data_IF_018317620529
#
_entry.id   IF_018317620529
#
_cell.length_a   1.000
_cell.length_b   1.000
_cell.length_c   1.000
_cell.angle_alpha   90.00
_cell.angle_beta   90.00
_cell.angle_gamma   90.00
#
_symmetry.space_group_name_H-M   'P 1'
#
loop_
_entity.id
_entity.type
_entity.pdbx_description
1 polymer ?
#
# COMPACT_ATOMS: atom_id res chain seq x y z
N UNK A 1 -11.27 -15.10 -29.86
CA UNK A 1 -12.36 -15.09 -28.81
C UNK A 1 -12.33 -13.36 -28.68
N UNK A 2 -13.66 -13.25 -28.64
CA UNK A 2 -14.30 -11.92 -28.50
C UNK A 2 -13.88 -11.45 -27.23
N UNK A 3 -13.17 -10.35 -26.93
CA UNK A 3 -13.19 -9.39 -25.00
C UNK A 3 -14.14 -8.49 -25.58
N UNK A 4 -15.55 -8.49 -25.50
CA UNK A 4 -15.87 -6.89 -25.76
C UNK A 4 -16.56 -6.26 -24.74
N UNK A 5 -15.46 -7.10 -23.50
CA UNK A 5 -14.95 -5.73 -22.72
C UNK A 5 -14.61 -4.29 -22.88
N UNK A 6 -15.08 -3.39 -22.71
CA UNK A 6 -14.97 -2.04 -22.98
C UNK A 6 -13.51 -1.41 -21.77
N UNK A 7 -12.45 -1.31 -22.07
CA UNK A 7 -12.00 0.01 -21.08
C UNK A 7 -10.42 0.78 -21.55
N UNK A 8 -10.13 1.76 -20.49
CA UNK A 8 -9.24 3.08 -21.58
C UNK A 8 -7.74 2.46 -21.74
N UNK A 9 -7.86 2.47 -23.35
CA UNK A 9 -6.30 2.10 -23.75
C UNK A 9 -6.18 0.36 -24.18
N UNK A 10 -7.33 -0.01 -24.22
CA UNK A 10 -7.56 -1.40 -24.41
C UNK A 10 -6.52 -1.98 -25.62
N UNK A 11 -6.34 -1.48 -26.74
CA UNK A 11 -5.88 -1.88 -27.67
C UNK A 11 -4.00 -2.00 -27.35
N UNK A 12 -3.67 -1.04 -26.75
CA UNK A 12 -2.38 -1.21 -26.15
C UNK A 12 -1.88 -1.86 -25.21
N UNK A 13 -3.00 -2.11 -24.89
CA UNK A 13 -3.30 -3.24 -23.47
C UNK A 13 -2.86 -4.88 -23.75
N UNK A 14 -4.01 -5.22 -25.03
CA UNK A 14 -4.27 -6.05 -25.08
C UNK A 14 -3.42 -6.96 -25.36
N UNK A 15 -2.32 -7.31 -26.29
CA UNK A 15 -1.24 -8.08 -26.38
C UNK A 15 -0.88 -8.39 -25.15
N UNK A 16 -0.70 -7.85 -23.82
CA UNK A 16 -0.04 -8.16 -22.74
C UNK A 16 -0.85 -9.01 -21.92
N UNK A 17 -2.43 -8.39 -21.44
CA UNK A 17 -3.58 -8.99 -20.86
C UNK A 17 -3.79 -10.46 -21.84
N UNK A 18 -3.69 -10.93 -23.30
CA UNK A 18 -3.77 -12.33 -23.51
C UNK A 18 -2.86 -13.08 -23.50
N UNK A 19 -1.77 -12.32 -23.40
CA UNK A 19 -0.24 -12.87 -22.81
C UNK A 19 -0.99 -13.85 -21.74
N UNK A 20 -0.84 -13.18 -20.32
CA UNK A 20 -1.46 -13.55 -18.91
C UNK A 20 -2.68 -14.31 -19.50
N UNK A 21 -3.67 -13.93 -19.90
CA UNK A 21 -4.80 -15.06 -19.93
C UNK A 21 -4.53 -16.55 -20.67
N UNK A 22 -3.80 -16.39 -21.53
CA UNK A 22 -3.04 -17.48 -22.11
C UNK A 22 -1.99 -18.51 -21.02
N UNK A 23 -1.43 -17.93 -20.31
CA UNK A 23 -0.51 -18.35 -19.57
C UNK A 23 -1.00 -19.29 -18.15
N UNK A 24 -2.23 -18.21 -17.93
CA UNK A 24 -3.20 -19.11 -17.40
C UNK A 24 -4.63 -19.83 -17.30
N UNK A 25 -4.26 -20.34 -18.70
CA UNK A 25 -5.36 -20.88 -19.34
C UNK A 25 -6.64 -20.46 -19.25
N UNK A 26 -6.97 -19.34 -19.02
CA UNK A 26 -8.19 -17.92 -19.28
C UNK A 26 -8.74 -18.14 -20.30
N UNK A 27 -10.06 -18.09 -21.01
CA UNK A 27 -10.16 -18.24 -22.35
C UNK A 27 -10.08 -16.22 -22.62
N UNK A 28 -11.12 -16.31 -21.85
CA UNK A 28 -11.07 -14.18 -21.74
C UNK A 28 -11.36 -13.60 -20.65
N UNK A 29 -11.57 -12.45 -20.17
CA UNK A 29 -11.61 -11.28 -19.02
C UNK A 29 -12.91 -11.93 -18.41
N UNK A 30 -14.45 -11.81 -19.92
CA UNK A 30 -15.72 -12.12 -18.75
C UNK A 30 -15.10 -13.77 -18.11
N UNK A 31 -14.42 -14.25 -18.86
CA UNK A 31 -14.38 -15.65 -18.14
C UNK A 31 -13.55 -15.81 -16.57
N UNK A 32 -12.48 -14.86 -16.76
CA UNK A 32 -11.70 -14.42 -15.44
C UNK A 32 -13.15 -13.85 -14.34
N UNK A 33 -14.22 -13.09 -14.86
CA UNK A 33 -15.50 -12.71 -14.04
C UNK A 33 -16.04 -13.84 -13.81
N UNK A 34 -16.49 -14.89 -14.38
CA UNK A 34 -16.79 -15.59 -14.56
C UNK A 34 -16.61 -16.83 -13.14
N UNK A 35 -15.15 -17.01 -13.71
CA UNK A 35 -14.26 -17.84 -12.43
C UNK A 35 -14.38 -17.26 -11.72
N UNK A 36 -14.12 -15.93 -10.95
CA UNK A 36 -14.04 -15.73 -9.81
C UNK A 36 -15.70 -15.98 -8.61
N UNK A 37 -16.80 -15.41 -10.21
CA UNK A 37 -18.40 -15.72 -9.51
C UNK A 37 -18.15 -16.88 -9.15
N UNK A 38 -17.85 -17.96 -9.72
CA UNK A 38 -17.88 -19.72 -9.64
C UNK A 38 -18.02 -19.80 -8.32
N UNK A 39 -16.81 -18.82 -7.57
CA UNK A 39 -16.17 -18.57 -6.31
C UNK A 39 -16.55 -18.12 -5.28
N UNK A 40 -18.19 -17.22 -5.51
CA UNK A 40 -18.76 -16.41 -4.78
C UNK A 40 -18.59 -15.00 -4.53
N UNK A 41 -17.39 -14.77 -5.44
CA UNK A 41 -17.27 -13.26 -5.15
C UNK A 41 -17.04 -12.61 -6.69
N UNK A 42 -17.27 -10.77 -6.59
CA UNK A 42 -16.91 -10.23 -8.30
C UNK A 42 -15.71 -9.49 -8.01
N UNK A 43 -15.06 -9.50 -8.21
CA UNK A 43 -13.78 -8.76 -7.97
C UNK A 43 -13.83 -7.51 -8.83
N UNK A 44 -14.58 -7.18 -10.19
CA UNK A 44 -15.30 -5.75 -10.66
C UNK A 44 -15.70 -5.36 -9.89
N UNK A 45 -17.05 -5.53 -9.24
CA UNK A 45 -17.81 -5.22 -8.28
C UNK A 45 -17.08 -4.74 -6.93
N UNK A 46 -16.52 -5.32 -6.21
CA UNK A 46 -15.70 -5.09 -5.41
C UNK A 46 -14.94 -3.47 -5.53
N UNK A 47 -14.09 -3.57 -6.59
CA UNK A 47 -13.11 -2.55 -7.25
C UNK A 47 -14.10 -1.37 -7.38
N UNK A 48 -15.08 -1.50 -7.95
CA UNK A 48 -16.08 -0.25 -8.27
C UNK A 48 -16.94 -0.05 -6.77
N UNK A 49 -16.79 -0.99 -5.48
CA UNK A 49 -17.94 -0.74 -4.53
C UNK A 49 -16.78 0.17 -3.31
N UNK A 50 -15.39 0.11 -3.66
CA UNK A 50 -14.47 0.05 -2.56
C UNK A 50 -14.24 1.93 -3.38
N UNK A 51 -13.88 2.13 -4.44
CA UNK A 51 -13.55 3.43 -5.24
C UNK A 51 -14.99 3.47 -6.54
N UNK A 52 -15.92 4.42 -6.35
CA UNK A 52 -16.77 4.67 -7.54
C UNK A 52 -16.17 4.89 -9.13
N UNK A 53 -15.41 5.71 -8.65
CA UNK A 53 -14.54 6.61 -9.61
C UNK A 53 -13.79 5.74 -10.20
N UNK A 54 -13.26 4.75 -9.90
CA UNK A 54 -12.02 3.84 -10.35
C UNK A 54 -12.45 3.97 -12.25
N UNK A 55 -11.23 3.35 -12.95
CA UNK A 55 -11.40 3.12 -14.59
C UNK A 55 -11.45 2.00 -14.37
N UNK A 56 -12.45 2.11 -15.76
CA UNK A 56 -12.68 0.77 -15.90
C UNK A 56 -11.49 -0.32 -16.20
N UNK A 57 -10.44 0.00 -16.28
CA UNK A 57 -9.33 -1.15 -16.51
C UNK A 57 -8.56 -1.46 -15.56
N UNK A 58 -9.01 -0.81 -13.98
CA UNK A 58 -8.68 -0.85 -13.03
C UNK A 58 -9.50 -2.59 -12.17
N UNK A 59 -10.74 -2.31 -12.47
CA UNK A 59 -11.72 -3.31 -12.17
C UNK A 59 -11.53 -4.72 -13.02
N UNK A 60 -10.80 -4.14 -14.45
CA UNK A 60 -10.46 -6.07 -15.02
C UNK A 60 -9.32 -6.59 -14.66
N UNK A 61 -8.62 -5.51 -14.11
CA UNK A 61 -6.84 -5.53 -13.73
C UNK A 61 -6.80 -6.81 -12.38
N UNK A 62 -7.97 -6.42 -11.25
CA UNK A 62 -8.32 -6.96 -10.59
C UNK A 62 -8.81 -8.23 -10.90
N UNK A 63 -10.01 -8.27 -11.68
CA UNK A 63 -11.00 -9.69 -11.87
C UNK A 63 -9.59 -10.48 -12.55
N UNK A 64 -9.25 -10.21 -13.55
CA UNK A 64 -7.97 -10.74 -14.37
C UNK A 64 -6.92 -11.68 -12.79
N UNK A 65 -6.25 -10.88 -11.95
CA UNK A 65 -5.44 -10.95 -11.36
C UNK A 65 -5.96 -12.21 -10.20
N UNK A 66 -7.33 -12.15 -9.74
CA UNK A 66 -8.13 -12.87 -8.85
C UNK A 66 -8.25 -14.24 -9.19
N UNK A 67 -8.52 -13.77 -11.11
CA UNK A 67 -8.55 -15.58 -12.04
C UNK A 67 -7.25 -16.39 -12.05
N UNK A 68 -6.58 -15.60 -11.90
CA UNK A 68 -5.01 -16.40 -12.57
C UNK A 68 -4.80 -16.60 -10.70
N UNK A 69 -5.14 -16.29 -9.18
CA UNK A 69 -4.98 -16.74 -8.31
C UNK A 69 -5.76 -17.65 -7.78
N UNK A 70 -6.78 -17.94 -8.45
CA UNK A 70 -7.65 -19.23 -8.57
C UNK A 70 -7.33 -20.47 -9.60
N UNK A 71 -6.39 -20.03 -10.56
CA UNK A 71 -5.89 -20.78 -11.53
C UNK A 71 -4.59 -21.74 -10.70
N UNK A 72 -3.68 -20.96 -10.01
CA UNK A 72 -2.50 -20.93 -9.52
C UNK A 72 -3.20 -22.08 -8.21
N UNK A 73 -4.04 -22.59 -7.36
CA UNK A 73 -4.88 -22.76 -6.26
C UNK A 73 -4.54 -22.51 -5.29
N UNK A 74 -4.23 -21.26 -4.91
CA UNK A 74 -3.54 -20.37 -3.86
C UNK A 74 -4.48 -20.59 -2.78
N UNK A 75 -4.03 -21.04 -1.63
CA UNK A 75 -4.32 -21.25 -0.18
C UNK A 75 -4.31 -19.79 0.69
N UNK A 76 -3.56 -18.81 0.38
CA UNK A 76 -2.91 -18.01 1.87
C UNK A 76 -3.49 -16.50 1.03
N UNK A 77 -4.09 -15.57 1.89
CA UNK A 77 -4.66 -14.08 1.52
C UNK A 77 -3.09 -13.41 1.14
N UNK A 78 -1.94 -13.75 1.20
CA UNK A 78 -0.64 -12.97 0.70
C UNK A 78 0.18 -13.81 -0.85
N UNK A 79 -0.11 -15.03 -0.80
CA UNK A 79 -0.14 -15.40 -2.15
C UNK A 79 -1.01 -14.93 -3.00
N UNK A 80 -2.34 -14.60 -2.71
CA UNK A 80 -3.47 -14.17 -3.46
C UNK A 80 -3.01 -12.63 -3.83
N UNK A 81 -2.71 -12.02 -2.77
CA UNK A 81 -2.24 -10.50 -3.32
C UNK A 81 -1.11 -10.44 -4.60
N UNK A 82 -0.13 -11.15 -4.25
CA UNK A 82 1.15 -11.62 -5.40
C UNK A 82 0.46 -11.64 -6.59
N UNK A 83 -0.82 -12.82 -7.02
CA UNK A 83 -1.48 -13.05 -7.85
C UNK A 83 -1.90 -12.02 -8.25
N UNK A 84 -2.69 -11.33 -7.70
CA UNK A 84 -3.42 -9.67 -8.06
C UNK A 84 -2.58 -8.82 -8.75
N UNK A 85 -1.26 -9.00 -8.12
CA UNK A 85 0.25 -8.18 -8.63
C UNK A 85 0.36 -8.53 -10.34
N UNK A 86 0.13 -10.03 -10.73
CA UNK A 86 0.39 -10.24 -12.06
C UNK A 86 -0.67 -9.66 -13.16
N UNK A 87 -2.05 -9.77 -12.40
CA UNK A 87 -3.10 -8.80 -13.43
C UNK A 87 -2.71 -7.16 -13.37
N UNK A 88 -2.55 -6.83 -12.24
CA UNK A 88 -2.37 -5.34 -12.58
C UNK A 88 -1.07 -5.38 -13.35
N UNK A 89 -0.04 -6.06 -13.25
CA UNK A 89 1.30 -5.79 -14.22
C UNK A 89 1.25 -6.03 -15.94
N UNK A 90 -0.42 -7.28 -16.30
CA UNK A 90 -0.53 -7.32 -17.60
C UNK A 90 -1.34 -5.80 -18.13
N UNK A 91 -2.11 -4.99 -17.01
CA UNK A 91 -2.72 -4.24 -17.48
C UNK A 91 -1.73 -2.75 -17.07
N UNK A 92 0.01 -2.89 -17.00
CA UNK A 92 0.53 -1.77 -17.70
C UNK A 92 1.15 -1.82 -18.60
N UNK A 93 0.98 -0.47 -19.41
CA UNK A 93 0.79 0.19 -20.50
C UNK A 93 2.18 0.07 -21.32
N UNK A 94 2.88 -0.60 -22.28
CA UNK A 94 3.90 -1.09 -22.99
C UNK A 94 4.66 0.89 -22.89
N UNK A 95 5.97 0.12 -22.70
CA UNK A 95 6.65 1.39 -22.55
C UNK A 95 7.06 2.79 -21.60
N UNK A 96 5.86 2.19 -20.52
CA UNK A 96 5.36 3.31 -19.74
C UNK A 96 5.67 3.41 -18.41
N UNK A 97 6.75 3.76 -17.75
CA UNK A 97 7.34 3.96 -16.11
C UNK A 97 6.58 2.95 -15.54
N UNK A 98 5.22 2.27 -15.17
CA UNK A 98 4.65 1.75 -14.78
C UNK A 98 5.27 0.15 -14.86
N UNK A 99 5.05 -0.13 -16.29
CA UNK A 99 5.50 -1.50 -17.09
C UNK A 99 7.03 -1.72 -16.14
N UNK A 100 8.09 -0.59 -17.02
CA UNK A 100 9.41 -0.77 -16.49
C UNK A 100 10.08 -1.12 -14.70
N UNK A 101 8.90 -0.01 -14.12
CA UNK A 101 9.41 -0.56 -12.82
C UNK A 101 8.08 -1.86 -12.27
N UNK A 102 7.40 -2.58 -12.69
CA UNK A 102 6.82 -4.07 -12.64
C UNK A 102 5.77 -3.21 -11.59
N UNK A 103 5.13 -1.98 -11.99
CA UNK A 103 4.12 -1.78 -9.93
C UNK A 103 3.06 -2.50 -9.96
N UNK A 104 2.65 -3.31 -11.14
CA UNK A 104 1.37 -4.19 -10.93
C UNK A 104 1.83 -5.36 -10.27
N UNK A 105 3.04 -5.69 -9.85
CA UNK A 105 3.47 -6.69 -9.15
C UNK A 105 3.98 -6.00 -7.64
N UNK A 106 4.90 -5.05 -7.72
CA UNK A 106 4.84 -4.10 -6.81
C UNK A 106 3.52 -3.82 -5.59
N UNK A 107 2.53 -3.93 -6.30
CA UNK A 107 1.30 -3.15 -5.58
C UNK A 107 0.73 -4.88 -4.92
N UNK A 108 0.92 -6.08 -5.86
CA UNK A 108 0.81 -7.39 -5.02
C UNK A 108 1.60 -7.50 -4.24
N UNK A 109 2.84 -7.78 -4.22
CA UNK A 109 4.25 -7.37 -3.00
C UNK A 109 3.51 -7.07 -2.18
N UNK A 110 3.53 -5.27 -1.83
CA UNK A 110 2.92 -4.54 -0.48
C UNK A 110 1.51 -5.62 -0.05
N UNK A 111 0.38 -5.88 -1.11
CA UNK A 111 -0.35 -6.32 -0.64
C UNK A 111 -0.21 -8.12 0.37
N UNK A 112 0.69 -8.36 -0.44
CA UNK A 112 1.26 -9.67 0.35
C UNK A 112 1.81 -9.59 1.81
N UNK A 113 3.52 -8.52 1.74
CA UNK A 113 3.94 -7.72 2.58
C UNK A 113 3.04 -7.81 4.28
N UNK A 114 1.75 -6.53 3.87
CA UNK A 114 0.87 -6.39 4.87
C UNK A 114 -0.25 -7.35 4.92
N UNK A 115 -0.60 -8.56 4.79
CA UNK A 115 -0.64 -9.85 5.13
C UNK A 115 -0.03 -10.82 5.56
N UNK A 116 1.32 -10.86 5.77
CA UNK A 116 2.47 -11.83 6.42
C UNK A 116 2.85 -11.11 7.48
N UNK A 117 2.42 -12.37 8.53
CA UNK A 117 2.79 -12.05 9.92
C UNK A 117 4.55 -11.80 10.21
N UNK A 118 5.12 -11.60 9.26
CA UNK A 118 6.47 -11.41 9.40
C UNK A 118 6.68 -9.67 9.27
N UNK A 119 5.68 -9.31 8.23
CA UNK A 119 5.94 -7.33 8.79
C UNK A 119 4.90 -7.21 10.12
N UNK A 120 6.23 -6.51 11.13
CA UNK A 120 5.38 -6.04 12.22
C UNK A 120 4.66 -4.49 12.24
N UNK A 121 5.50 -3.83 11.77
CA UNK A 121 5.14 -2.23 11.65
C UNK A 121 5.09 -2.04 10.03
N UNK A 122 4.39 -1.23 10.21
CA UNK A 122 3.45 -0.48 8.87
C UNK A 122 3.41 1.25 9.04
N UNK A 123 3.78 2.07 8.03
CA UNK A 123 4.00 3.54 8.07
C UNK A 123 3.39 4.00 7.09
N UNK A 124 2.35 4.42 7.53
CA UNK A 124 1.94 6.02 6.10
C UNK A 124 2.79 7.12 6.68
N UNK A 125 3.49 7.42 5.30
CA UNK A 125 4.42 8.29 5.04
C UNK A 125 3.44 9.86 4.61
N UNK A 126 2.76 10.75 5.75
CA UNK A 126 1.94 11.75 5.24
C UNK A 126 2.55 13.04 4.38
N UNK A 127 1.92 13.04 3.10
CA UNK A 127 2.60 14.32 2.50
C UNK A 127 1.71 15.63 2.59
N UNK A 128 1.33 16.53 1.87
CA UNK A 128 0.12 16.95 1.80
C UNK A 128 -1.42 16.92 2.25
N UNK A 129 -1.39 15.61 1.87
CA UNK A 129 -2.74 15.07 1.72
C UNK A 129 -3.04 13.78 3.42
N UNK A 130 -3.18 14.54 4.26
CA UNK A 130 -3.08 13.83 5.84
C UNK A 130 -3.94 13.17 6.27
N UNK A 131 -5.15 13.58 5.69
CA UNK A 131 -6.35 13.36 6.10
C UNK A 131 -6.88 12.04 5.18
N UNK A 132 -6.18 11.92 4.30
CA UNK A 132 -6.95 10.54 3.31
C UNK A 132 -5.97 9.56 3.93
N UNK A 133 -4.29 9.91 4.64
CA UNK A 133 -3.67 8.56 4.92
C UNK A 133 -4.05 8.19 6.09
N UNK A 134 -4.56 8.88 7.19
CA UNK A 134 -5.33 8.77 8.10
C UNK A 134 -6.43 7.53 7.57
N UNK A 135 -7.54 7.89 7.15
CA UNK A 135 -8.33 7.00 6.88
C UNK A 135 -7.72 5.86 6.01
N UNK A 136 -6.88 5.54 5.29
CA UNK A 136 -5.88 4.47 4.82
C UNK A 136 -5.70 3.69 5.70
N UNK A 137 -5.16 4.43 6.83
CA UNK A 137 -4.59 3.58 8.26
C UNK A 137 -5.14 2.62 8.81
N UNK A 138 -6.76 3.20 9.27
CA UNK A 138 -7.42 2.80 9.70
C UNK A 138 -8.51 1.25 8.77
N UNK A 139 -8.45 1.88 7.14
CA UNK A 139 -8.56 0.33 6.33
C UNK A 139 -8.11 -0.51 6.23
N UNK A 140 -6.42 -0.48 6.16
CA UNK A 140 -5.40 -0.92 6.32
C UNK A 140 -5.51 -1.85 7.68
N UNK A 141 -5.46 -1.37 8.91
CA UNK A 141 -6.04 -1.96 10.16
C UNK A 141 -7.26 -2.77 10.43
N UNK A 142 -8.23 -2.44 9.81
CA UNK A 142 -9.43 -3.00 9.55
C UNK A 142 -9.27 -4.62 8.62
N UNK A 143 -8.68 -4.87 7.79
CA UNK A 143 -8.50 -5.35 7.05
C UNK A 143 -7.76 -6.24 6.73
N UNK A 144 -6.16 -5.82 6.74
CA UNK A 144 -5.12 -6.98 7.14
C UNK A 144 -5.09 -7.53 8.43
N UNK A 145 -5.54 -7.28 9.23
CA UNK A 145 -5.86 -7.52 10.63
C UNK A 145 -7.05 -8.86 10.75
N UNK A 146 -7.76 -8.88 9.88
CA UNK A 146 -8.62 -10.00 9.86
C UNK A 146 -7.95 -11.40 9.50
N UNK A 147 -6.59 -11.23 8.40
CA UNK A 147 -5.90 -12.09 7.89
C UNK A 147 -4.90 -12.81 8.47
N UNK A 148 -4.55 -12.12 9.58
CA UNK A 148 -3.47 -12.06 10.33
C UNK A 148 -3.46 -12.57 11.73
N UNK A 149 -2.26 -13.10 12.76
CA UNK A 149 -2.59 -14.07 13.40
C UNK A 149 -1.93 -12.57 14.96
N UNK A 150 -0.79 -11.66 14.45
CA UNK A 150 -1.22 -10.63 15.37
C UNK A 150 -1.58 -9.97 13.99
N UNK A 151 -1.98 -8.49 15.52
CA UNK A 151 -2.32 -7.38 14.86
C UNK A 151 -1.19 -6.49 14.17
N UNK A 152 -0.95 -6.18 12.69
CA UNK A 152 -0.43 -5.46 12.11
C UNK A 152 0.05 -4.09 12.88
N UNK A 153 1.39 -3.42 13.67
CA UNK A 153 1.42 -1.77 13.67
C UNK A 153 1.55 -1.06 13.02
N UNK A 154 0.32 0.21 13.11
CA UNK A 154 0.56 1.28 12.24
C UNK A 154 0.87 2.23 12.48
N UNK A 155 1.53 2.70 11.84
CA UNK A 155 2.16 4.36 12.32
C UNK A 155 1.70 5.41 11.63
N UNK A 156 1.75 6.62 11.88
CA UNK A 156 1.36 7.79 10.68
C UNK A 156 2.89 8.63 11.27
N UNK A 157 3.19 9.02 9.86
CA UNK A 157 4.99 9.96 10.23
C UNK A 157 4.36 10.93 9.07
N UNK A 158 5.54 11.83 8.99
CA UNK A 158 5.50 12.64 8.09
C UNK A 158 4.58 14.08 8.46
N UNK A 159 4.18 14.20 9.46
CA UNK A 159 3.28 15.09 9.69
C UNK A 159 4.02 16.53 10.55
N UNK A 160 3.92 17.56 10.81
CA UNK A 160 4.22 18.38 11.46
C UNK A 160 3.49 17.86 12.67
N UNK A 161 4.66 18.78 13.81
CA UNK A 161 3.87 18.21 15.50
C UNK A 161 2.30 18.51 15.53
N UNK A 162 1.88 20.04 15.38
CA UNK A 162 0.74 20.23 15.29
C UNK A 162 -0.45 19.76 14.49
N UNK A 163 -0.05 19.47 13.35
CA UNK A 163 -0.74 18.61 12.47
C UNK A 163 -1.24 16.95 13.00
N UNK A 164 -0.16 16.55 13.52
CA UNK A 164 -0.22 15.29 14.23
C UNK A 164 -1.36 15.24 15.17
N UNK A 165 -0.81 16.19 16.00
CA UNK A 165 -1.90 16.16 17.65
C UNK A 165 -3.40 16.27 17.26
N UNK A 166 -3.85 17.09 16.07
CA UNK A 166 -5.12 16.99 15.73
C UNK A 166 -5.61 15.96 15.08
N UNK A 167 -4.87 15.55 13.52
CA UNK A 167 -5.05 14.56 13.22
C UNK A 167 -5.46 13.09 13.98
N UNK A 168 -4.65 13.21 15.14
CA UNK A 168 -4.57 12.25 16.06
C UNK A 168 -6.72 12.49 17.36
N UNK A 169 -6.17 13.70 18.02
CA UNK A 169 -7.61 14.18 18.03
C UNK A 169 -8.54 13.89 17.18
N UNK A 170 -9.18 14.36 16.01
CA UNK A 170 -9.75 14.04 15.17
C UNK A 170 -10.42 12.57 14.99
N UNK A 171 -9.33 11.80 14.78
CA UNK A 171 -9.51 10.62 14.34
C UNK A 171 -9.08 9.54 15.83
N UNK A 172 -9.20 10.02 16.77
CA UNK A 172 -9.32 9.01 17.78
C UNK A 172 -7.77 8.11 18.15
N UNK A 173 -6.86 8.39 16.94
CA UNK A 173 -5.55 7.78 17.35
C UNK A 173 -4.85 8.45 18.41
N UNK A 174 -3.68 7.14 18.90
CA UNK A 174 -2.84 7.83 19.89
C UNK A 174 -1.69 8.88 19.21
N UNK A 175 -1.27 10.03 19.97
CA UNK A 175 -0.62 11.24 19.52
C UNK A 175 0.70 10.54 20.44
N UNK A 176 1.67 10.16 19.75
CA UNK A 176 3.03 10.14 20.47
C UNK A 176 3.79 11.49 19.71
N UNK A 177 4.61 12.15 20.80
CA UNK A 177 4.97 13.63 20.85
C UNK A 177 6.84 13.31 21.31
N UNK A 178 7.36 12.95 20.40
CA UNK A 178 8.64 12.94 20.22
C UNK A 178 9.36 14.60 20.45
N UNK A 179 11.08 14.35 21.10
CA UNK A 179 12.09 15.43 20.77
C UNK A 179 13.28 14.47 20.29
N UNK A 180 13.83 15.58 19.30
CA UNK A 180 14.89 15.48 18.90
C UNK A 180 15.82 16.06 18.92
N UNK A 181 16.93 15.16 19.59
CA UNK A 181 18.46 15.84 19.65
C UNK A 181 19.14 15.81 18.72
N UNK A 182 19.09 17.06 17.68
CA UNK A 182 20.03 16.99 16.43
C UNK A 182 21.68 17.30 16.79
N UNK A 183 22.27 17.17 17.27
CA UNK A 183 23.72 17.06 17.63
C UNK A 183 23.96 15.68 18.19
N UNK A 184 22.91 14.74 18.88
CA UNK A 184 23.28 12.99 18.80
C UNK A 184 22.75 12.20 18.20
N UNK A 185 21.52 12.80 18.05
CA UNK A 185 20.45 12.29 16.57
C UNK A 185 19.95 10.96 17.46
N UNK A 186 19.60 11.23 18.59
CA UNK A 186 18.63 10.81 19.73
C UNK A 186 17.19 11.08 19.73
N UNK A 187 16.30 10.16 19.45
CA UNK A 187 14.91 10.54 19.42
C UNK A 187 14.50 9.94 21.08
N UNK A 188 13.60 10.92 21.57
CA UNK A 188 13.05 10.84 22.84
C UNK A 188 11.37 10.90 22.77
N UNK A 189 10.56 9.77 23.36
CA UNK A 189 9.81 10.09 23.23
C UNK A 189 8.88 10.78 24.86
N UNK A 190 8.05 12.19 24.60
CA UNK A 190 8.28 12.71 25.83
C UNK A 190 6.54 12.57 26.03
N UNK A 191 6.01 12.29 25.20
CA UNK A 191 4.72 12.22 25.57
C UNK A 191 3.49 10.88 24.99
N UNK A 192 2.73 10.31 25.27
CA UNK A 192 2.23 9.16 24.60
C UNK A 192 0.15 9.66 25.21
N UNK A 193 -0.38 9.91 24.30
CA UNK A 193 -1.76 10.74 24.36
C UNK A 193 -2.80 9.67 23.33
N UNK A 194 -3.77 8.71 24.08
CA UNK A 194 -4.60 7.99 23.30
C UNK A 194 -5.93 9.03 23.57
N UNK A 195 -6.24 9.62 22.57
CA UNK A 195 -7.46 10.03 22.19
C UNK A 195 -9.14 9.38 21.50
N UNK A 196 -8.56 8.01 21.55
CA UNK A 196 -9.90 7.28 21.80
C UNK A 196 -9.80 5.62 22.46
N UNK A 197 -10.29 4.97 22.85
CA UNK A 197 -10.73 3.85 23.08
C UNK A 197 -10.86 2.75 22.10
N UNK A 198 -9.85 1.58 21.98
CA UNK A 198 -10.20 0.62 20.94
C UNK A 198 -9.29 0.59 19.69
N UNK A 199 -9.81 0.24 18.69
CA UNK A 199 -8.46 0.23 17.70
C UNK A 199 -7.89 1.03 16.68
N UNK A 200 -8.77 2.18 16.85
CA UNK A 200 -8.27 3.64 16.61
C UNK A 200 -6.73 4.20 17.20
N UNK A 201 -7.33 3.64 18.51
CA UNK A 201 -6.02 4.24 19.35
C UNK A 201 -4.70 3.38 19.07
N UNK A 202 -4.73 2.63 18.41
CA UNK A 202 -3.76 1.51 18.39
C UNK A 202 -2.93 2.00 17.32
N UNK A 203 -3.46 2.69 16.69
CA UNK A 203 -2.61 3.53 15.08
C UNK A 203 -1.89 4.89 16.20
N UNK A 204 -0.59 4.74 15.95
CA UNK A 204 0.56 5.81 16.51
C UNK A 204 0.45 7.03 15.48
N UNK A 205 0.50 8.36 15.99
CA UNK A 205 0.71 9.11 15.40
C UNK A 205 1.41 10.14 15.71
N UNK A 206 2.90 10.20 15.23
CA UNK A 206 4.27 10.92 14.81
C UNK A 206 3.99 12.35 14.54
N UNK A 207 4.62 13.54 15.05
CA UNK A 207 4.63 14.80 14.07
C UNK A 207 6.63 14.56 14.43
N UNK A 208 6.46 15.04 13.15
CA UNK A 208 8.26 15.56 12.79
C UNK A 208 8.65 16.74 12.11
N UNK A 209 9.25 17.81 12.97
CA UNK A 209 9.58 19.17 12.16
C UNK A 209 10.99 19.07 11.33
N UNK A 210 11.71 17.60 11.10
CA UNK A 210 13.06 17.49 10.40
C UNK A 210 12.47 15.90 9.89
N UNK A 211 13.16 16.18 8.79
CA UNK A 211 13.29 14.37 7.87
C UNK A 211 14.59 13.79 9.01
N UNK A 212 14.85 14.61 9.76
CA UNK A 212 16.25 13.58 10.71
C UNK A 212 15.02 12.93 12.01
N UNK A 213 14.65 13.33 12.57
CA UNK A 213 13.43 13.19 13.48
C UNK A 213 12.53 12.35 12.72
N UNK A 214 11.89 12.12 11.73
CA UNK A 214 10.75 11.04 11.03
C UNK A 214 11.73 9.72 10.69
N UNK A 215 12.72 9.64 10.41
CA UNK A 215 13.67 8.47 10.12
C UNK A 215 14.36 8.32 11.51
N UNK A 216 14.46 8.65 12.29
CA UNK A 216 14.42 8.60 13.74
C UNK A 216 13.64 7.97 14.41
N UNK A 217 12.07 8.32 14.04
CA UNK A 217 10.82 7.31 14.33
C UNK A 217 10.64 6.29 13.66
N UNK A 218 11.10 5.91 12.26
CA UNK A 218 11.05 5.61 11.36
C UNK A 218 12.16 3.82 12.12
N UNK A 219 13.26 3.96 13.08
CA UNK A 219 14.00 3.29 13.53
C UNK A 219 13.33 2.67 14.98
N UNK A 220 12.57 3.78 15.76
CA UNK A 220 12.25 3.46 16.63
C UNK A 220 11.18 2.71 16.51
N UNK A 221 10.38 2.64 15.51
CA UNK A 221 9.10 1.87 15.90
C UNK A 221 9.33 0.29 14.89
N UNK A 222 10.84 0.54 13.96
CA UNK A 222 11.46 -0.42 13.78
C UNK A 222 9.75 -1.32 12.34
N UNK A 223 10.26 0.16 11.27
CA UNK A 223 9.20 0.28 10.33
C UNK A 223 9.90 -0.85 9.00
N UNK A 224 8.77 -1.71 8.73
CA UNK A 224 9.08 -2.88 7.88
C UNK A 224 8.66 -2.26 6.23
N UNK A 225 7.57 -1.96 6.64
CA UNK A 225 6.50 -1.55 5.07
C UNK A 225 6.21 0.07 5.12
N UNK A 226 6.08 1.13 4.23
CA UNK A 226 5.72 2.52 3.94
C UNK A 226 4.85 2.39 2.75
N UNK A 227 3.77 3.27 2.60
CA UNK A 227 2.86 3.78 1.83
C UNK A 227 3.38 5.69 1.83
N UNK A 228 4.24 6.10 0.64
CA UNK A 228 4.48 7.48 0.97
C UNK A 228 3.51 8.54 0.46
N UNK A 229 2.72 9.70 1.06
CA UNK A 229 1.95 10.50 -0.21
C UNK A 229 3.27 11.02 -1.36
N UNK A 230 2.69 12.06 -1.45
CA UNK A 230 3.50 12.79 -2.49
C UNK A 230 4.03 13.85 -0.97
N UNK A 231 5.32 14.24 -1.54
CA UNK A 231 6.56 14.74 -0.58
C UNK A 231 5.44 16.68 -0.79
N UNK A 232 5.47 17.03 0.06
CA UNK A 232 5.12 18.50 -0.10
C UNK A 232 5.73 19.51 -0.95
N UNK A 233 7.35 18.92 -1.61
CA UNK A 233 7.81 19.56 -2.10
C UNK A 233 8.09 18.84 -3.55
N UNK A 234 7.58 19.86 -4.34
CA UNK A 234 6.92 19.59 -5.80
C UNK A 234 8.10 18.73 -6.69
N UNK A 235 9.03 19.36 -6.62
CA UNK A 235 10.51 18.88 -6.96
C UNK A 235 10.89 17.29 -6.76
N UNK A 236 10.43 16.64 -5.56
CA UNK A 236 10.38 15.60 -5.22
C UNK A 236 9.71 14.52 -5.52
N UNK A 237 9.73 13.56 -6.34
CA UNK A 237 8.54 12.58 -6.18
C UNK A 237 8.62 11.59 -5.18
N UNK A 238 9.60 11.64 -4.34
CA UNK A 238 10.17 10.32 -3.11
C UNK A 238 9.48 11.27 -1.88
N UNK A 239 8.93 10.81 -0.86
CA UNK A 239 9.01 11.26 0.76
C UNK A 239 10.57 11.09 1.31
N UNK A 240 11.20 12.25 1.73
CA UNK A 240 12.57 12.29 2.35
C UNK A 240 12.69 10.89 3.17
N UNK A 241 11.73 11.25 4.55
CA UNK A 241 11.94 9.96 5.07
C UNK A 241 11.71 8.75 4.71
N UNK A 242 10.96 8.25 3.88
CA UNK A 242 11.29 6.68 3.26
C UNK A 242 12.75 6.56 2.63
N UNK A 243 12.78 7.60 1.64
CA UNK A 243 14.36 7.62 1.11
C UNK A 243 15.66 7.51 1.91
N UNK A 244 15.56 8.25 2.99
CA UNK A 244 16.73 8.06 4.00
C UNK A 244 16.77 6.67 4.46
N UNK A 245 15.44 6.52 5.11
CA UNK A 245 14.67 5.75 5.66
C UNK A 245 15.31 4.03 5.24
N UNK A 246 15.23 4.03 3.62
CA UNK A 246 15.38 2.47 2.73
C UNK A 246 17.18 2.79 2.74
N UNK A 247 17.97 3.84 2.61
CA UNK A 247 19.69 3.76 2.58
C UNK A 247 19.86 3.29 3.66
N UNK A 248 19.38 3.71 5.05
CA UNK A 248 19.90 3.51 6.15
C UNK A 248 19.61 1.84 6.64
N UNK A 249 17.92 1.65 5.99
CA UNK A 249 17.87 -0.06 6.65
C UNK A 249 18.74 -0.80 5.60
N UNK A 250 19.34 -0.55 4.59
CA UNK A 250 19.84 -1.25 3.45
C UNK A 250 21.10 -1.53 4.34
N UNK A 251 21.80 -0.30 4.75
CA UNK A 251 23.11 -0.34 5.26
C UNK A 251 23.91 -1.16 6.42
N UNK A 252 22.21 -1.35 7.10
CA UNK A 252 21.96 -1.75 8.49
C UNK A 252 21.53 -3.62 8.46
N UNK A 253 21.42 -4.15 6.78
CA UNK A 253 21.18 -5.34 6.87
C UNK A 253 19.36 -5.12 7.50
N UNK A 254 18.52 -4.24 7.26
CA UNK A 254 17.56 -4.25 8.06
C UNK A 254 16.48 -4.54 6.41
N UNK A 255 15.68 -5.29 6.10
CA UNK A 255 14.56 -5.37 4.81
C UNK A 255 13.50 -4.40 4.93
N UNK A 256 13.47 -3.30 4.31
CA UNK A 256 12.53 -2.06 4.21
C UNK A 256 12.12 -2.41 2.56
N UNK A 257 10.58 -1.95 2.90
CA UNK A 257 10.01 -1.90 1.59
C UNK A 257 8.91 -0.41 1.50
N UNK A 258 9.03 0.06 0.70
CA UNK A 258 8.24 1.41 0.23
C UNK A 258 7.35 1.49 -0.77
N UNK A 259 6.28 1.92 -1.07
CA UNK A 259 5.72 2.36 -2.38
C UNK A 259 5.10 3.75 -2.16
N UNK A 260 5.07 4.62 -3.17
CA UNK A 260 4.30 5.83 -3.29
C UNK A 260 3.23 5.99 -3.72
N UNK A 261 2.24 6.40 -2.86
CA UNK A 261 0.57 6.21 -3.19
C UNK A 261 0.10 6.50 -5.05
N UNK A 262 0.86 6.83 -5.67
CA UNK A 262 0.70 7.06 -7.01
C UNK A 262 1.27 6.05 -7.44
N UNK A 263 2.11 4.83 -6.98
CA UNK A 263 2.73 3.82 -8.21
C UNK A 263 4.05 3.75 -8.28
N UNK A 264 4.79 4.83 -8.19
CA UNK A 264 5.90 5.24 -8.65
C UNK A 264 7.25 4.56 -8.62
N UNK A 265 7.35 4.21 -7.36
CA UNK A 265 8.26 3.93 -6.50
C UNK A 265 8.63 2.29 -5.93
N UNK A 266 7.69 1.24 -6.48
CA UNK A 266 8.08 -0.12 -6.40
C UNK A 266 9.37 -0.90 -6.68
N UNK A 267 10.09 -0.69 -5.57
CA UNK A 267 11.64 -1.17 -5.69
C UNK A 267 12.41 -1.74 -4.62
#
# INVERSE_FOLDING_TARGET
MANDVMFEGKERRMPKIEKCLAEYGIGSLEEARELCKSKGFDPYEIVKGVQPIAFENAGWAYTLGCAVAIKKGVKTAADAAEAIGIGLEAFCVPGSVAEQRNVGLGHGNLGAMLLRDETKCFAFLAGHESFAAAEGAIGIAKTANRARKEPLRIILNGLGKDAAYIISRINGFTYVKTDYDFFTGELKIVETKPFSDGERAAVKCYGANDVLEGVAIMKEEGVDVSITGNSTNPTRFQHLVAGTYKKWALENGKKYFSVASGGGTGR
#
